data_IF_175361862909
#
_entry.id   IF_175361862909
#
_cell.length_a   1.000
_cell.length_b   1.000
_cell.length_c   1.000
_cell.angle_alpha   90.00
_cell.angle_beta   90.00
_cell.angle_gamma   90.00
#
_symmetry.space_group_name_H-M   'P 1'
#
loop_
_entity.id
_entity.type
_entity.pdbx_description
1 polymer ?
#
# COMPACT_ATOMS: atom_id res chain seq x y z
N UNK A 1 -4.72 20.27 -2.84
CA UNK A 1 -4.29 18.73 -3.07
C UNK A 1 -3.37 18.41 -2.12
N UNK A 2 -1.93 18.22 -1.66
CA UNK A 2 -1.87 17.93 -0.82
C UNK A 2 -2.34 17.06 0.66
N UNK A 3 -3.07 18.28 0.91
CA UNK A 3 -4.13 18.71 2.08
C UNK A 3 -5.23 17.08 1.89
N UNK A 4 -5.73 17.11 0.94
CA UNK A 4 -6.40 16.27 0.61
C UNK A 4 -6.03 14.98 0.72
N UNK A 5 -5.41 14.79 -0.03
CA UNK A 5 -4.06 13.37 0.52
C UNK A 5 -3.75 13.11 1.56
N UNK A 6 -3.08 14.00 2.38
CA UNK A 6 -2.78 13.79 3.90
C UNK A 6 -4.24 13.23 4.51
N UNK A 7 -5.03 14.26 4.61
CA UNK A 7 -6.73 14.07 5.11
C UNK A 7 -7.25 12.32 4.97
N UNK A 8 -7.02 12.11 3.55
CA UNK A 8 -7.47 10.91 3.30
C UNK A 8 -6.44 9.76 4.28
N UNK A 9 -5.50 9.66 3.81
CA UNK A 9 -4.67 9.19 4.68
C UNK A 9 -4.51 8.81 6.23
N UNK A 10 -5.12 10.06 6.66
CA UNK A 10 -5.30 9.59 8.34
C UNK A 10 -6.19 8.74 8.75
N UNK A 11 -7.00 8.11 7.45
CA UNK A 11 -8.02 7.06 7.61
C UNK A 11 -7.48 5.72 7.49
N UNK A 12 -6.35 5.61 7.16
CA UNK A 12 -5.00 4.55 7.00
C UNK A 12 -3.71 4.85 7.76
N UNK A 13 -4.15 5.20 8.57
CA UNK A 13 -2.61 5.72 9.42
C UNK A 13 -2.17 4.91 10.34
N UNK A 14 -2.94 3.32 10.75
CA UNK A 14 -2.53 2.46 11.58
C UNK A 14 -2.00 1.00 10.36
N UNK A 15 -2.15 1.23 9.09
CA UNK A 15 -1.88 0.17 7.78
C UNK A 15 -0.41 1.05 7.65
N UNK A 16 -0.13 2.23 6.98
CA UNK A 16 0.63 2.96 6.21
C UNK A 16 2.00 2.37 7.40
N UNK A 17 3.30 1.99 6.47
CA UNK A 17 4.28 1.65 7.10
C UNK A 17 5.07 3.27 7.46
N UNK A 18 5.23 3.09 8.54
CA UNK A 18 5.84 4.09 9.81
C UNK A 18 7.25 4.63 8.38
N UNK A 19 8.08 3.83 7.80
CA UNK A 19 9.41 4.71 7.00
C UNK A 19 8.52 5.76 5.62
N UNK A 20 7.16 4.93 5.33
CA UNK A 20 6.36 6.09 4.48
C UNK A 20 5.87 7.43 4.86
N UNK A 21 5.97 7.10 6.30
CA UNK A 21 5.33 8.35 7.03
C UNK A 21 6.50 9.19 7.33
N UNK A 22 7.48 8.89 6.73
CA UNK A 22 8.91 10.53 6.64
C UNK A 22 8.73 11.04 5.32
N UNK A 23 7.82 10.52 4.09
CA UNK A 23 8.38 11.71 2.77
C UNK A 23 6.98 11.53 2.16
N UNK A 24 6.09 12.32 2.89
CA UNK A 24 4.81 13.25 2.10
C UNK A 24 4.95 13.59 0.70
N UNK A 25 5.40 12.86 0.00
CA UNK A 25 4.62 13.39 -1.28
C UNK A 25 3.44 12.67 -1.80
N UNK A 26 2.31 13.19 -2.34
CA UNK A 26 1.16 13.20 -2.15
C UNK A 26 0.85 12.28 -3.34
N UNK A 27 1.72 12.08 -4.21
CA UNK A 27 1.23 10.84 -5.41
C UNK A 27 2.11 9.49 -4.83
N UNK A 28 3.11 9.58 -4.22
CA UNK A 28 3.75 8.44 -3.39
C UNK A 28 2.70 8.11 -2.21
N UNK A 29 2.25 8.96 -1.66
CA UNK A 29 0.98 8.70 -0.11
C UNK A 29 -0.35 8.06 -1.25
N UNK A 30 -0.68 8.22 -2.11
CA UNK A 30 -1.87 7.99 -3.04
C UNK A 30 -1.52 6.41 -3.30
N UNK A 31 -0.53 6.43 -3.86
CA UNK A 31 0.11 4.58 -4.66
C UNK A 31 0.06 3.33 -2.96
N UNK A 32 0.87 4.50 -1.97
CA UNK A 32 0.87 3.24 -0.58
C UNK A 32 -0.64 3.14 -0.28
N UNK A 33 -1.44 4.18 -0.43
CA UNK A 33 -2.94 4.23 0.01
C UNK A 33 -3.67 3.10 -1.14
N UNK A 34 -3.08 3.00 -2.41
CA UNK A 34 -3.64 2.00 -3.07
C UNK A 34 -3.13 0.82 -2.90
N UNK A 35 -2.10 0.36 -2.45
CA UNK A 35 -1.46 -1.12 -2.19
C UNK A 35 -1.95 -1.46 -0.88
N UNK A 36 -2.63 -0.57 -0.33
CA UNK A 36 -3.17 -1.00 1.11
C UNK A 36 -4.53 -1.38 0.62
N UNK A 37 -5.44 -0.52 0.08
CA UNK A 37 -6.98 -0.57 -0.47
C UNK A 37 -6.60 -0.21 -2.11
N UNK A 38 -7.22 -1.41 -2.69
CA UNK A 38 -7.07 -1.09 -4.46
C UNK A 38 -8.27 0.11 -4.68
N UNK A 39 -8.85 0.06 -4.26
CA UNK A 39 -10.09 0.87 -4.42
C UNK A 39 -9.89 2.38 -3.85
N UNK A 40 -8.95 2.45 -3.20
CA UNK A 40 -8.82 3.63 -2.44
C UNK A 40 -9.28 5.38 -2.94
N UNK A 41 -8.96 5.53 -4.11
CA UNK A 41 -8.79 6.45 -4.93
C UNK A 41 -10.10 6.58 -5.54
N UNK A 42 -10.94 5.89 -5.01
CA UNK A 42 -12.76 5.70 -6.18
C UNK A 42 -13.30 6.25 -5.16
N UNK A 43 -14.88 7.03 -5.48
CA UNK A 43 -15.69 7.62 -5.05
C UNK A 43 -16.64 6.66 -4.71
N UNK A 44 -17.52 6.66 -2.94
CA UNK A 44 -18.16 5.70 -2.59
C UNK A 44 -19.84 6.35 -2.54
N UNK A 45 -20.78 5.77 -2.34
CA UNK A 45 -22.14 6.34 -2.09
C UNK A 45 -22.49 5.13 -0.72
N UNK A 46 -22.43 6.23 0.91
CA UNK A 46 -22.83 5.62 1.93
C UNK A 46 -24.64 5.15 1.67
N UNK A 47 -25.17 4.13 1.54
CA UNK A 47 -26.25 4.04 2.46
C UNK A 47 -26.69 3.01 3.15
N UNK A 48 -27.76 3.43 4.31
CA UNK A 48 -28.18 2.59 5.12
C UNK A 48 -29.57 2.45 5.14
N UNK A 49 -30.21 0.96 5.67
CA UNK A 49 -31.74 0.57 5.56
C UNK A 49 -32.06 0.09 7.02
N UNK A 50 -32.91 0.16 7.67
CA UNK A 50 -33.51 -0.57 8.66
C UNK A 50 -33.57 -1.94 8.18
N UNK A 51 -33.53 -2.94 9.24
CA UNK A 51 -33.29 -4.52 9.22
C UNK A 51 -35.17 -4.69 9.74
N UNK A 52 -35.54 -5.45 8.86
CA UNK A 52 -37.20 -5.79 9.16
C UNK A 52 -37.17 -6.83 10.63
N UNK A 53 -36.15 -7.70 10.92
CA UNK A 53 -35.62 -8.75 11.52
C UNK A 53 -34.23 -8.57 11.38
N UNK A 54 -33.58 -9.01 13.04
CA UNK A 54 -32.27 -9.22 13.26
C UNK A 54 -31.66 -10.32 11.95
N UNK A 55 -30.97 -9.31 10.86
CA UNK A 55 -30.46 -9.99 10.23
C UNK A 55 -31.29 -10.27 8.71
N UNK A 56 -32.03 -9.57 8.65
CA UNK A 56 -33.01 -9.44 7.39
C UNK A 56 -32.73 -8.24 6.57
N UNK A 57 -32.77 -8.28 5.43
CA UNK A 57 -32.20 -7.57 4.16
C UNK A 57 -33.32 -6.35 4.24
N UNK A 58 -32.74 -5.07 4.16
CA UNK A 58 -34.02 -3.87 3.99
C UNK A 58 -34.49 -3.76 3.13
N UNK A 59 -35.73 -3.35 3.10
CA UNK A 59 -36.75 -3.59 1.82
C UNK A 59 -36.72 -1.86 1.39
N UNK A 60 -35.62 -0.82 2.42
CA UNK A 60 -35.81 0.72 1.50
C UNK A 60 -34.40 1.03 1.87
N UNK A 61 -33.55 1.62 1.03
CA UNK A 61 -32.44 2.05 1.47
C UNK A 61 -32.22 3.52 1.37
N UNK A 62 -31.83 4.42 2.89
CA UNK A 62 -31.41 5.47 2.60
C UNK A 62 -30.49 6.22 2.24
N UNK A 63 -30.00 7.29 1.37
CA UNK A 63 -28.45 7.58 1.04
C UNK A 63 -28.22 8.63 2.13
N UNK A 64 -27.30 8.59 2.57
CA UNK A 64 -25.96 9.47 3.64
C UNK A 64 -25.45 10.57 3.38
N UNK A 65 -24.86 9.65 2.07
CA UNK A 65 -24.02 10.75 1.32
C UNK A 65 -23.11 10.35 0.19
N UNK A 66 -22.10 10.69 -0.46
CA UNK A 66 -21.21 10.33 -1.26
C UNK A 66 -19.71 10.87 -1.09
N UNK A 67 -18.75 10.10 -0.88
CA UNK A 67 -17.55 10.21 -0.70
C UNK A 67 -16.65 10.95 -1.85
N UNK A 68 -16.92 12.17 -2.51
CA UNK A 68 -16.16 12.30 -4.09
C UNK A 68 -14.55 12.00 -3.62
N UNK A 69 -13.74 11.23 -3.88
CA UNK A 69 -12.36 11.12 -3.80
C UNK A 69 -11.71 12.02 -4.97
N UNK A 70 -10.53 12.88 -4.54
CA UNK A 70 -9.39 13.08 -5.56
C UNK A 70 -8.67 12.20 -6.03
N UNK A 71 -8.88 11.53 -7.33
CA UNK A 71 -8.15 10.46 -7.72
C UNK A 71 -6.50 10.75 -8.09
N UNK A 72 -6.06 9.33 -8.03
CA UNK A 72 -4.57 9.45 -8.46
C UNK A 72 -4.34 10.39 -9.82
N UNK A 73 -5.38 10.03 -10.46
CA UNK A 73 -5.09 10.39 -11.83
C UNK A 73 -5.68 11.94 -12.20
N UNK A 74 -6.53 12.72 -11.39
CA UNK A 74 -7.15 13.72 -11.02
C UNK A 74 -5.59 14.81 -10.86
N UNK A 75 -5.05 14.05 -9.49
CA UNK A 75 -3.59 14.73 -8.55
C UNK A 75 -2.34 14.28 -9.52
N UNK A 76 -1.82 13.77 -10.13
CA UNK A 76 -1.22 13.82 -11.66
C UNK A 76 -1.46 14.42 -12.76
N UNK A 77 -2.47 14.81 -13.37
CA UNK A 77 -3.02 15.96 -14.17
C UNK A 77 -2.87 17.32 -13.60
N UNK A 78 -3.11 17.53 -11.96
CA UNK A 78 -3.40 18.88 -11.67
C UNK A 78 -2.11 19.30 -10.29
N UNK A 79 -1.08 18.52 -10.62
CA UNK A 79 -0.62 18.88 -9.30
C UNK A 79 0.98 19.29 -10.23
N UNK A 80 1.50 18.53 -11.31
CA UNK A 80 2.61 18.97 -11.90
C UNK A 80 1.96 20.23 -12.68
N UNK A 81 1.08 20.41 -12.66
CA UNK A 81 0.31 21.48 -13.88
C UNK A 81 0.80 22.82 -13.47
N UNK A 82 -0.31 22.70 -11.29
CA UNK A 82 0.44 24.16 -10.56
C UNK A 82 2.02 24.14 -10.62
N UNK A 83 2.58 22.94 -10.04
CA UNK A 83 4.33 23.43 -9.80
C UNK A 83 4.99 24.33 -11.24
N UNK A 84 4.57 23.99 -12.55
CA UNK A 84 4.69 24.98 -12.92
C UNK A 84 4.64 26.18 -13.40
N UNK A 85 3.73 26.26 -12.89
CA UNK A 85 3.59 27.86 -13.10
C UNK A 85 4.09 28.42 -11.33
N UNK A 86 4.04 27.50 -10.17
CA UNK A 86 4.38 28.20 -9.08
C UNK A 86 6.44 28.25 -8.79
N UNK A 87 6.89 27.49 -9.91
CA UNK A 87 8.54 27.57 -9.80
C UNK A 87 8.39 28.63 -10.57
N UNK A 88 9.73 29.43 -10.15
CA UNK A 88 10.22 30.18 -10.77
C UNK A 88 11.50 29.36 -12.04
N UNK A 89 10.60 30.00 -13.44
CA UNK A 89 11.36 29.74 -14.71
C UNK A 89 13.21 29.16 -14.67
N UNK A 90 13.44 28.09 -14.98
CA UNK A 90 14.83 28.07 -15.46
C UNK A 90 15.64 28.80 -16.19
N UNK A 91 16.91 28.66 -16.46
CA UNK A 91 17.76 29.43 -17.42
C UNK A 91 17.02 29.25 -18.40
N UNK A 92 17.44 27.92 -19.42
CA UNK A 92 16.94 27.58 -20.25
C UNK A 92 15.32 27.72 -20.58
N UNK A 93 14.48 27.68 -19.41
CA UNK A 93 12.90 28.13 -19.60
C UNK A 93 13.21 29.52 -20.11
N UNK A 94 13.72 30.41 -19.50
CA UNK A 94 13.93 31.90 -19.86
C UNK A 94 14.05 32.43 -21.34
N UNK A 95 15.27 31.60 -21.65
CA UNK A 95 15.76 31.72 -22.97
C UNK A 95 14.83 31.47 -24.23
N UNK A 96 13.49 30.32 -24.01
CA UNK A 96 12.78 29.56 -24.82
C UNK A 96 11.16 30.13 -24.20
N UNK A 97 10.94 31.00 -23.41
CA UNK A 97 9.71 31.96 -22.61
C UNK A 97 9.02 32.11 -23.69
N UNK A 98 7.68 31.57 -24.34
CA UNK A 98 6.62 32.56 -25.10
C UNK A 98 6.05 32.97 -23.63
N UNK A 99 5.69 34.66 -24.20
CA UNK A 99 5.00 35.66 -22.88
C UNK A 99 3.56 34.37 -22.38
N UNK A 100 3.30 33.90 -21.19
CA UNK A 100 2.46 33.44 -20.38
C UNK A 100 1.05 33.85 -20.82
N UNK A 101 0.47 32.78 -21.45
CA UNK A 101 -1.19 32.92 -21.91
C UNK A 101 -2.07 32.86 -20.86
N UNK A 102 -2.09 33.94 -20.11
CA UNK A 102 -2.94 34.27 -19.24
C UNK A 102 -4.16 33.50 -19.18
N UNK A 103 -5.16 33.64 -20.31
CA UNK A 103 -6.54 33.02 -20.48
C UNK A 103 -6.04 31.47 -20.60
N UNK A 104 -5.21 30.96 -20.81
CA UNK A 104 -5.11 29.56 -20.94
C UNK A 104 -4.83 29.19 -19.41
N UNK A 105 -4.22 29.94 -18.64
CA UNK A 105 -3.54 29.72 -17.33
C UNK A 105 -5.09 29.80 -16.91
N UNK A 106 -5.85 30.85 -16.80
CA UNK A 106 -7.01 30.84 -15.62
C UNK A 106 -7.89 29.75 -16.42
N UNK A 107 -8.24 29.05 -17.38
CA UNK A 107 -9.02 27.72 -17.78
C UNK A 107 -8.45 26.88 -16.98
N UNK A 108 -7.14 26.62 -16.72
CA UNK A 108 -6.41 25.62 -16.22
C UNK A 108 -6.85 25.79 -14.56
N UNK A 109 -6.63 26.98 -14.06
CA UNK A 109 -7.00 26.86 -12.36
C UNK A 109 -7.99 26.48 -12.59
N UNK A 110 -9.52 27.03 -13.22
CA UNK A 110 -10.45 26.78 -13.50
C UNK A 110 -11.03 25.15 -13.61
N UNK A 111 -10.76 24.61 -13.84
CA UNK A 111 -10.50 23.33 -13.85
C UNK A 111 -10.21 22.72 -13.07
N UNK A 112 -8.96 23.08 -12.09
CA UNK A 112 -8.18 22.57 -10.96
C UNK A 112 -9.55 22.93 -9.71
N UNK A 113 -9.79 23.91 -9.63
CA UNK A 113 -10.73 24.36 -8.40
C UNK A 113 -11.73 23.50 -8.93
N UNK A 114 -12.62 23.18 -10.14
CA UNK A 114 -13.82 22.32 -10.31
C UNK A 114 -13.40 21.41 -9.57
N UNK A 115 -12.33 20.35 -10.05
CA UNK A 115 -12.26 19.19 -9.42
C UNK A 115 -12.28 18.87 -7.89
N UNK A 116 -11.46 20.41 -7.21
CA UNK A 116 -11.05 19.84 -5.75
C UNK A 116 -12.43 20.69 -4.88
N UNK A 117 -13.31 21.36 -5.86
CA UNK A 117 -14.70 21.61 -5.14
C UNK A 117 -15.29 19.99 -4.83
N UNK A 118 -15.65 19.75 -5.90
CA UNK A 118 -16.30 18.26 -6.04
C UNK A 118 -15.45 17.46 -4.67
N UNK A 119 -14.61 17.48 -4.29
CA UNK A 119 -14.06 16.38 -3.18
C UNK A 119 -14.70 17.11 -2.43
N UNK A 120 -14.49 18.41 -1.88
CA UNK A 120 -14.12 19.20 -0.88
C UNK A 120 -15.64 19.42 -0.54
N UNK A 121 -16.62 19.60 -1.49
CA UNK A 121 -18.02 19.72 -1.09
C UNK A 121 -18.46 18.24 -1.11
N UNK A 122 -18.14 17.22 -0.52
CA UNK A 122 -18.27 15.90 -0.22
C UNK A 122 -19.07 15.53 1.29
N UNK A 123 -20.06 15.26 0.82
CA UNK A 123 -21.42 15.17 1.93
C UNK A 123 -20.80 14.28 3.38
N UNK A 124 -19.99 13.48 2.98
CA UNK A 124 -19.43 12.39 3.67
C UNK A 124 -17.85 12.34 2.98
N UNK A 125 -16.57 12.10 3.72
CA UNK A 125 -14.83 12.79 3.70
C UNK A 125 -14.31 10.73 4.52
N UNK A 126 -13.69 10.76 3.48
CA UNK A 126 -12.65 9.32 4.32
C UNK A 126 -13.20 8.10 4.85
N UNK A 127 -14.11 7.86 4.46
CA UNK A 127 -15.27 6.73 5.30
C UNK A 127 -14.44 5.86 4.39
N UNK A 128 -14.55 4.68 5.50
CA UNK A 128 -14.13 3.32 4.78
C UNK A 128 -14.23 2.53 5.55
N UNK A 129 -14.52 1.09 4.76
CA UNK A 129 -14.69 0.05 5.88
C UNK A 129 -13.18 -0.97 5.08
N UNK A 130 -13.07 -1.80 6.50
CA UNK A 130 -12.13 -2.49 6.44
C UNK A 130 -12.11 -3.67 7.06
N UNK A 131 -12.03 -4.83 6.33
CA UNK A 131 -12.16 -5.97 7.18
C UNK A 131 -10.29 -6.54 7.31
N UNK A 132 -9.74 -6.68 8.67
CA UNK A 132 -8.72 -6.78 9.24
C UNK A 132 -8.25 -7.72 9.62
N UNK A 133 -7.13 -8.74 9.43
CA UNK A 133 -6.59 -9.66 9.75
C UNK A 133 -5.48 -9.20 10.92
N UNK A 134 -5.24 -9.84 12.32
CA UNK A 134 -4.64 -9.59 13.60
C UNK A 134 -3.96 -11.10 13.44
N UNK A 135 -2.22 -11.06 13.33
CA UNK A 135 -1.32 -11.96 13.50
C UNK A 135 -0.27 -11.76 14.49
N UNK A 136 0.01 -12.93 15.69
CA UNK A 136 1.47 -12.52 16.34
C UNK A 136 2.34 -12.29 14.65
N UNK A 137 3.71 -12.10 15.20
CA UNK A 137 5.03 -12.02 14.50
C UNK A 137 5.65 -13.16 15.13
N UNK A 138 6.18 -14.46 14.32
CA UNK A 138 6.54 -14.91 14.73
C UNK A 138 8.30 -15.06 15.24
N UNK A 139 8.51 -14.04 14.22
CA UNK A 139 10.21 -13.34 14.33
C UNK A 139 10.41 -12.39 15.81
N UNK A 140 9.25 -11.46 15.77
CA UNK A 140 9.44 -10.71 17.29
C UNK A 140 8.11 -10.93 18.18
N UNK A 141 7.27 -11.24 18.10
CA UNK A 141 6.17 -11.73 18.92
C UNK A 141 4.94 -10.30 18.39
N UNK A 142 5.37 -8.67 18.23
CA UNK A 142 4.51 -7.66 18.12
C UNK A 142 3.28 -8.26 17.32
N UNK A 143 2.35 -7.85 17.63
CA UNK A 143 0.99 -7.94 16.39
C UNK A 143 0.99 -7.33 15.31
N UNK A 144 0.44 -8.37 13.89
CA UNK A 144 0.82 -7.63 12.60
C UNK A 144 -0.85 -7.31 12.37
N UNK A 145 -1.14 -6.05 12.19
CA UNK A 145 -2.21 -5.76 11.56
C UNK A 145 -2.00 -5.17 9.88
N UNK A 146 -3.25 -6.39 9.33
CA UNK A 146 -3.16 -5.92 7.93
C UNK A 146 -5.00 -6.00 7.60
N UNK A 147 -5.17 -4.94 6.30
CA UNK A 147 -6.28 -4.89 6.10
C UNK A 147 -6.69 -5.95 4.68
N UNK A 148 -7.68 -6.33 4.67
CA UNK A 148 -7.68 -7.51 4.18
C UNK A 148 -8.62 -6.96 2.95
N UNK A 149 -8.03 -6.83 1.47
CA UNK A 149 -9.28 -6.19 0.39
C UNK A 149 -9.63 -7.09 -0.56
N UNK A 150 -11.22 -6.48 -0.52
CA UNK A 150 -12.20 -7.60 -0.95
C UNK A 150 -11.72 -7.76 -2.34
N UNK A 151 -12.16 -9.42 -2.45
CA UNK A 151 -11.58 -10.19 -3.54
C UNK A 151 -10.00 -10.18 -4.13
N UNK A 152 -9.39 -9.67 -3.61
CA UNK A 152 -7.87 -9.54 -3.32
C UNK A 152 -7.03 -10.73 -2.33
N UNK A 153 -7.36 -11.88 -2.44
CA UNK A 153 -6.14 -12.69 -1.56
C UNK A 153 -5.71 -13.54 -2.47
N UNK A 154 -4.70 -14.13 -2.02
CA UNK A 154 -3.71 -13.94 -1.13
C UNK A 154 -2.78 -12.47 -0.90
N UNK A 155 -2.94 -11.64 0.00
CA UNK A 155 -2.00 -10.94 -0.13
C UNK A 155 -1.15 -11.12 1.01
N UNK A 156 0.72 -9.43 0.92
CA UNK A 156 1.59 -8.97 1.54
C UNK A 156 1.62 -8.81 2.80
N UNK A 157 2.10 -9.32 3.82
CA UNK A 157 1.66 -8.68 5.18
C UNK A 157 3.29 -8.54 5.22
N UNK A 158 3.70 -7.26 6.16
CA UNK A 158 4.81 -7.06 7.00
C UNK A 158 4.73 -6.85 8.13
N UNK A 159 5.61 -7.04 9.10
CA UNK A 159 6.13 -6.60 10.66
C UNK A 159 6.46 -5.32 10.48
N UNK A 160 5.55 -4.41 10.84
CA UNK A 160 6.37 -3.02 11.43
C UNK A 160 7.55 -3.02 12.06
N UNK A 161 7.70 -3.97 13.08
CA UNK A 161 9.09 -3.93 14.23
C UNK A 161 9.95 -4.13 13.65
N UNK A 162 9.89 -5.53 12.79
CA UNK A 162 11.12 -6.23 12.65
C UNK A 162 10.94 -6.46 10.88
N UNK A 163 10.34 -6.17 9.83
CA UNK A 163 10.18 -6.41 8.76
C UNK A 163 9.80 -7.33 8.18
N UNK A 164 9.40 -8.37 8.97
CA UNK A 164 9.23 -9.58 8.71
C UNK A 164 8.15 -10.08 7.83
N UNK A 165 8.31 -10.89 6.30
CA UNK A 165 7.02 -10.82 5.85
C UNK A 165 6.22 -12.13 5.90
N UNK A 166 4.56 -11.93 5.32
CA UNK A 166 4.08 -12.78 5.66
C UNK A 166 3.08 -12.73 4.38
N UNK A 167 2.58 -14.07 4.09
CA UNK A 167 1.53 -13.92 3.17
C UNK A 167 0.07 -14.32 3.80
N UNK A 168 -1.06 -13.70 3.66
CA UNK A 168 -2.22 -13.34 4.32
C UNK A 168 -2.94 -13.58 3.45
N UNK A 169 -4.37 -14.84 3.84
CA UNK A 169 -5.34 -14.88 3.09
C UNK A 169 -6.60 -14.93 3.91
N UNK A 170 -7.78 -14.52 3.10
CA UNK A 170 -9.49 -14.85 3.64
C UNK A 170 -9.42 -16.22 2.95
N UNK A 171 -10.07 -17.00 3.77
CA UNK A 171 -10.73 -18.24 3.56
C UNK A 171 -12.25 -18.18 3.22
N UNK A 172 -13.11 -19.00 1.99
CA UNK A 172 -14.05 -18.78 2.14
C UNK A 172 -15.17 -18.94 3.26
N UNK A 173 -14.47 -19.59 4.28
CA UNK A 173 -15.13 -19.62 5.80
C UNK A 173 -15.64 -18.19 6.45
N UNK A 174 -15.04 -17.25 5.81
CA UNK A 174 -14.54 -15.92 6.71
C UNK A 174 -13.24 -16.28 7.97
N UNK A 175 -12.81 -17.38 7.70
CA UNK A 175 -11.25 -17.57 8.37
C UNK A 175 -10.23 -17.39 8.06
N UNK A 176 -8.95 -15.79 8.62
CA UNK A 176 -7.95 -15.58 8.10
C UNK A 176 -6.73 -17.03 8.22
N UNK A 177 -6.26 -16.98 7.10
CA UNK A 177 -4.93 -18.40 7.20
C UNK A 177 -3.48 -17.22 6.81
N UNK A 178 -2.60 -17.36 7.44
CA UNK A 178 -1.69 -16.94 7.41
C UNK A 178 -0.43 -17.88 7.58
N UNK A 179 0.81 -17.41 6.76
CA UNK A 179 2.03 -17.97 6.92
C UNK A 179 3.28 -16.90 6.91
N UNK A 180 4.16 -17.28 7.85
CA UNK A 180 5.85 -16.54 7.06
C UNK A 180 6.49 -16.96 6.22
N UNK A 181 6.75 -15.62 5.45
CA UNK A 181 7.48 -15.93 3.99
C UNK A 181 8.68 -16.92 4.39
N UNK A 182 8.89 -17.74 4.19
CA UNK A 182 10.25 -18.19 4.77
C UNK A 182 10.37 -19.33 4.08
N UNK A 183 12.32 -19.98 3.89
CA UNK A 183 12.96 -20.61 3.11
C UNK A 183 13.68 -21.87 4.17
N UNK A 184 12.96 -23.08 4.17
CA UNK A 184 14.23 -24.15 5.08
C UNK A 184 15.02 -24.25 4.39
N UNK A 185 16.16 -24.28 4.74
CA UNK A 185 17.61 -24.61 4.16
C UNK A 185 18.60 -25.74 4.87
N UNK A 186 19.32 -26.85 4.07
CA UNK A 186 19.70 -27.99 5.02
C UNK A 186 21.48 -27.24 4.92
N UNK A 187 21.95 -27.55 6.26
CA UNK A 187 22.84 -27.62 6.33
C UNK A 187 24.06 -28.06 5.16
N UNK A 188 24.88 -27.59 4.21
CA UNK A 188 25.53 -28.16 3.27
C UNK A 188 26.72 -29.01 4.09
N UNK A 189 27.20 -28.31 5.32
CA UNK A 189 28.27 -29.00 5.73
C UNK A 189 28.13 -31.00 5.87
N UNK A 190 29.10 -31.85 5.22
CA UNK A 190 28.93 -33.33 5.78
C UNK A 190 29.04 -33.57 6.79
N UNK A 191 27.96 -34.85 6.93
CA UNK A 191 27.66 -35.36 8.66
C UNK A 191 26.74 -34.16 9.30
N UNK A 192 26.19 -32.83 8.74
CA UNK A 192 25.20 -32.29 9.35
C UNK A 192 24.40 -32.43 9.00
N UNK A 193 23.22 -32.67 9.45
CA UNK A 193 21.64 -32.79 9.30
C UNK A 193 21.03 -31.44 10.16
N UNK A 194 22.11 -30.28 10.36
CA UNK A 194 21.20 -29.32 10.75
C UNK A 194 20.04 -28.54 10.17
N UNK A 195 18.72 -28.24 10.14
CA UNK A 195 18.62 -27.43 9.64
C UNK A 195 17.68 -26.08 9.82
N UNK A 196 17.52 -25.13 8.54
CA UNK A 196 17.75 -23.48 9.25
C UNK A 196 16.84 -22.88 8.48
N UNK A 197 15.45 -22.14 9.39
CA UNK A 197 14.55 -21.23 8.17
C UNK A 197 14.94 -19.72 7.57
N UNK A 198 15.10 -19.85 6.89
CA UNK A 198 15.27 -18.13 6.30
C UNK A 198 14.61 -17.38 6.15
N UNK A 199 14.49 -16.38 6.76
CA UNK A 199 13.21 -15.29 6.02
C UNK A 199 13.41 -14.98 4.65
N UNK A 200 12.54 -14.58 3.94
CA UNK A 200 12.79 -13.98 2.73
C UNK A 200 13.65 -12.88 2.42
N UNK A 201 12.79 -12.00 3.68
CA UNK A 201 13.79 -10.84 3.46
C UNK A 201 15.04 -10.19 4.13
N UNK A 202 15.51 -11.15 4.32
CA UNK A 202 16.60 -11.63 5.18
C UNK A 202 17.77 -12.71 3.84
N UNK A 203 17.29 -13.33 2.34
CA UNK A 203 17.44 -14.09 1.66
C UNK A 203 18.35 -13.06 0.67
N UNK A 204 19.68 -11.89 0.84
CA UNK A 204 20.16 -11.33 0.33
C UNK A 204 21.69 -11.22 -0.01
N UNK A 205 22.05 -11.36 -0.69
CA UNK A 205 23.41 -11.32 -1.07
C UNK A 205 24.34 -10.69 -0.11
N UNK A 206 25.37 -11.50 0.18
CA UNK A 206 26.13 -11.53 1.43
C UNK A 206 25.79 -11.39 2.97
N UNK A 207 24.84 -11.80 3.21
CA UNK A 207 23.53 -12.06 4.54
C UNK A 207 24.76 -13.51 4.97
N UNK A 208 24.77 -13.12 6.07
CA UNK A 208 25.74 -14.38 6.90
C UNK A 208 25.27 -15.27 8.21
N UNK A 209 24.90 -16.49 8.12
CA UNK A 209 24.19 -17.16 9.30
C UNK A 209 25.29 -18.05 9.49
N UNK A 210 24.46 -18.58 10.79
CA UNK A 210 25.49 -19.96 11.38
C UNK A 210 24.68 -21.01 11.49
N UNK A 211 25.03 -22.11 11.22
CA UNK A 211 24.72 -23.23 11.45
C UNK A 211 24.08 -23.75 12.69
N UNK A 212 23.00 -24.00 13.49
CA UNK A 212 22.49 -24.42 14.81
C UNK A 212 23.54 -25.57 15.51
N UNK A 213 23.81 -26.39 14.34
CA UNK A 213 24.15 -27.62 14.63
C UNK A 213 25.77 -27.81 14.64
N UNK A 214 26.17 -27.36 13.58
CA UNK A 214 28.07 -27.67 13.54
C UNK A 214 28.67 -25.78 13.56
N UNK A 215 28.02 -25.17 13.75
CA UNK A 215 28.32 -23.82 14.32
C UNK A 215 28.73 -23.29 13.19
N UNK A 216 28.89 -23.71 12.14
CA UNK A 216 29.91 -23.16 10.61
C UNK A 216 29.10 -22.13 10.79
N UNK A 217 30.03 -21.03 10.08
CA UNK A 217 29.48 -19.85 9.28
C UNK A 217 29.30 -20.21 8.11
N UNK A 218 28.50 -19.57 7.27
CA UNK A 218 27.77 -19.18 5.79
C UNK A 218 27.50 -17.87 5.51
N UNK A 219 27.90 -17.76 4.01
CA UNK A 219 27.18 -16.49 3.35
C UNK A 219 26.21 -16.77 2.18
N UNK A 220 25.28 -16.05 1.79
CA UNK A 220 24.33 -16.34 0.74
C UNK A 220 25.17 -15.36 -0.44
N UNK A 221 25.06 -16.34 -1.41
CA UNK A 221 25.67 -16.12 -3.08
C UNK A 221 24.98 -16.68 -3.92
N UNK A 222 25.42 -16.05 -5.21
CA UNK A 222 24.90 -16.14 -6.19
C UNK A 222 25.11 -17.72 -6.62
N UNK A 223 24.68 -19.03 -7.41
CA UNK A 223 25.42 -19.77 -8.01
C UNK A 223 24.52 -19.73 -9.26
N UNK A 224 25.10 -20.06 -10.40
CA UNK A 224 25.16 -21.05 -11.76
C UNK A 224 25.33 -22.24 -11.48
N UNK A 225 24.73 -23.34 -11.83
CA UNK A 225 25.05 -24.76 -11.84
C UNK A 225 24.40 -25.27 -13.54
N UNK A 226 25.51 -26.37 -14.44
CA UNK A 226 25.16 -26.43 -15.28
C UNK A 226 23.55 -27.20 -15.19
N UNK A 227 22.78 -26.79 -16.52
CA UNK A 227 21.41 -27.27 -16.34
C UNK A 227 21.49 -28.84 -17.49
N UNK A 228 21.66 -29.66 -16.22
CA UNK A 228 21.64 -31.03 -16.77
C UNK A 228 20.48 -31.61 -17.21
N UNK A 229 20.00 -31.19 -18.94
CA UNK A 229 18.96 -31.26 -19.28
C UNK A 229 18.88 -33.07 -19.13
N UNK A 230 17.36 -33.21 -18.36
CA UNK A 230 17.29 -34.53 -18.76
C UNK A 230 16.59 -35.50 -19.72
N UNK A 231 17.68 -35.90 -20.68
CA UNK A 231 17.30 -36.98 -21.72
C UNK A 231 16.11 -37.49 -20.99
#
# INVERSE_FOLDING_TARGET
MEALTYDRAQAYAKEIPPEEMATWQPDKVMKVLLEIEPTADRSYTLRIGEEPYPGGIPTKMHTVGTDTVFSLVELRKHYHAVGSVLHTPTMQQMERAKPLDAAKLRMRLEAITQSLTKSLESPIRNFTFGNFARLPCKRCGESIRKRLPTGQHPVEAKCFSCGAPYQVSLLNDGTVWWEPLTREAKCPTENCSGEFVLWLDEVKIGTHWSCSGCKKPYRIEFGISPDTGAE
#
